data_IF_748673730294
#
_entry.id   IF_748673730294
#
_cell.length_a   1.000
_cell.length_b   1.000
_cell.length_c   1.000
_cell.angle_alpha   90.00
_cell.angle_beta   90.00
_cell.angle_gamma   90.00
#
_symmetry.space_group_name_H-M   'P 1'
#
loop_
_entity.id
_entity.type
_entity.pdbx_description
1 polymer ?
#
# COMPACT_ATOMS: atom_id res chain seq x y z
N UNK A 1 6.04 -16.88 -4.85
CA UNK A 1 5.97 -16.53 -3.56
C UNK A 1 5.80 -15.13 -3.97
N UNK A 2 4.93 -14.38 -3.11
CA UNK A 2 4.98 -12.82 -3.57
C UNK A 2 5.62 -11.97 -2.77
N UNK A 3 5.81 -11.15 -3.30
CA UNK A 3 6.83 -10.18 -2.65
C UNK A 3 5.50 -9.68 -1.26
N UNK A 4 4.22 -9.29 -1.58
CA UNK A 4 3.76 -8.70 -0.90
C UNK A 4 4.04 -9.90 1.19
N UNK A 5 4.08 -11.56 0.27
CA UNK A 5 4.15 -12.16 1.54
C UNK A 5 5.49 -12.20 2.08
N UNK A 6 6.43 -11.89 1.75
CA UNK A 6 8.21 -11.52 1.95
C UNK A 6 7.78 -10.07 3.10
N UNK A 7 6.80 -9.34 2.97
CA UNK A 7 6.61 -7.89 3.82
C UNK A 7 6.07 -8.16 4.84
N UNK A 8 5.11 -9.30 4.66
CA UNK A 8 3.96 -9.73 6.11
C UNK A 8 5.12 -10.45 6.69
N UNK A 9 6.06 -11.08 6.52
CA UNK A 9 7.06 -11.80 7.55
C UNK A 9 7.88 -11.32 8.17
N UNK A 10 7.68 -9.84 8.21
CA UNK A 10 7.93 -9.25 9.03
C UNK A 10 7.50 -8.60 10.34
N UNK A 11 6.38 -8.95 10.15
CA UNK A 11 5.28 -9.39 11.71
C UNK A 11 4.80 -7.76 11.50
N UNK A 12 4.87 -7.16 10.59
CA UNK A 12 3.98 -5.61 10.85
C UNK A 12 2.65 -5.71 9.54
N UNK A 13 1.85 -5.24 9.68
CA UNK A 13 1.04 -4.12 8.76
C UNK A 13 1.76 -4.25 8.01
N UNK A 14 0.90 -4.31 6.56
CA UNK A 14 1.46 -3.67 5.33
C UNK A 14 0.60 -2.76 4.37
N UNK A 15 1.06 -1.27 4.09
CA UNK A 15 0.17 -0.65 2.65
C UNK A 15 0.88 -1.19 1.95
N UNK A 16 -0.15 -1.68 0.75
CA UNK A 16 0.41 -2.21 -1.22
C UNK A 16 -0.28 -1.13 -1.56
N UNK A 17 0.68 -0.20 -2.35
CA UNK A 17 0.09 0.64 -3.31
C UNK A 17 0.68 0.09 -4.76
N UNK A 18 -0.53 0.76 -5.57
CA UNK A 18 -0.42 -0.02 -7.25
C UNK A 18 -0.46 0.98 -8.08
N UNK A 19 0.26 1.46 -8.25
CA UNK A 19 0.31 2.69 -9.40
C UNK A 19 1.23 2.70 -10.44
N UNK A 20 1.83 3.74 -11.33
CA UNK A 20 2.41 3.95 -12.32
C UNK A 20 3.25 5.35 -12.36
N UNK A 21 4.59 5.42 -13.28
CA UNK A 21 5.22 6.67 -13.12
C UNK A 21 4.56 7.91 -14.02
N UNK A 22 3.29 7.02 -15.14
CA UNK A 22 2.91 8.03 -15.98
C UNK A 22 1.51 8.00 -15.53
N UNK A 23 0.98 8.01 -14.01
CA UNK A 23 -0.47 8.51 -13.44
C UNK A 23 0.06 10.10 -12.67
N UNK A 24 -0.42 11.17 -12.92
CA UNK A 24 -0.42 12.00 -12.05
C UNK A 24 -0.75 11.97 -10.54
N UNK A 25 -2.11 11.20 -10.26
CA UNK A 25 -2.33 11.18 -9.29
C UNK A 25 -1.55 10.06 -8.59
N UNK A 26 -0.99 9.59 -9.11
CA UNK A 26 -0.15 7.97 -8.34
C UNK A 26 1.43 8.91 -7.97
N UNK A 27 1.75 10.22 -8.60
CA UNK A 27 2.47 10.57 -7.83
C UNK A 27 2.59 11.83 -6.61
N UNK A 28 1.24 12.06 -6.55
CA UNK A 28 0.67 12.83 -5.52
C UNK A 28 1.39 11.55 -3.82
N UNK A 29 0.49 10.62 -4.23
CA UNK A 29 0.46 9.74 -2.92
C UNK A 29 2.05 9.43 -2.90
N UNK A 30 2.85 9.42 -3.67
CA UNK A 30 4.24 8.53 -3.77
C UNK A 30 5.19 9.28 -2.67
N UNK A 31 5.12 10.64 -2.66
CA UNK A 31 5.88 11.25 -1.36
C UNK A 31 4.86 11.06 0.22
N UNK A 32 3.39 11.00 -0.01
CA UNK A 32 2.72 11.05 1.67
C UNK A 32 3.12 9.71 1.96
N UNK A 33 3.37 8.25 1.02
CA UNK A 33 3.75 6.62 1.44
C UNK A 33 4.81 6.94 1.59
N UNK A 34 5.99 7.78 1.37
CA UNK A 34 6.96 7.89 1.87
C UNK A 34 7.13 8.41 3.31
N UNK A 35 6.48 9.44 3.34
CA UNK A 35 6.60 10.70 4.73
C UNK A 35 6.29 9.52 5.74
N UNK A 36 4.84 8.09 5.59
CA UNK A 36 4.01 7.11 6.31
C UNK A 36 5.29 6.52 6.29
N UNK A 37 6.17 5.95 5.23
CA UNK A 37 7.21 4.62 5.25
C UNK A 37 8.40 5.08 6.69
N UNK A 38 8.37 6.60 6.60
CA UNK A 38 9.48 7.15 7.60
C UNK A 38 9.17 7.51 9.15
N UNK A 39 7.85 7.91 9.38
CA UNK A 39 6.84 8.00 10.37
C UNK A 39 6.89 6.88 11.10
N UNK A 40 6.48 5.59 10.23
CA UNK A 40 5.51 4.24 11.17
C UNK A 40 7.40 2.84 10.04
N UNK A 41 8.42 3.18 10.32
CA UNK A 41 9.36 2.33 9.60
C UNK A 41 9.41 1.12 10.87
N UNK A 42 8.85 1.03 12.10
CA UNK A 42 9.62 0.29 12.73
C UNK A 42 8.42 -0.71 13.06
N UNK A 43 7.14 0.00 12.72
CA UNK A 43 5.47 -0.14 12.99
C UNK A 43 4.30 -0.96 12.05
N UNK A 44 5.30 -0.34 10.80
CA UNK A 44 4.09 -0.32 9.24
C UNK A 44 5.41 -0.93 8.46
N UNK A 45 4.90 -1.70 6.92
CA UNK A 45 5.90 -1.72 5.78
C UNK A 45 4.65 -1.10 4.69
N UNK A 46 5.54 -0.76 3.92
CA UNK A 46 4.76 -0.10 2.80
C UNK A 46 5.88 -0.53 1.37
N UNK A 47 4.84 -0.60 0.25
CA UNK A 47 5.38 -1.57 -0.72
C UNK A 47 4.58 -0.86 -1.97
N UNK A 48 5.59 0.05 -2.59
CA UNK A 48 4.75 0.44 -3.62
C UNK A 48 4.90 -0.48 -5.56
N UNK A 49 4.41 -1.16 -6.07
CA UNK A 49 3.96 -1.41 -6.91
C UNK A 49 3.67 -1.04 -8.21
N UNK A 50 4.92 -1.02 -8.72
CA UNK A 50 4.26 -0.26 -10.59
C UNK A 50 3.84 -1.34 -11.29
N UNK A 51 2.51 -0.89 -11.91
CA UNK A 51 1.66 -1.72 -12.88
C UNK A 51 2.72 -2.26 -14.01
N UNK A 52 3.40 -1.60 -14.50
CA UNK A 52 3.89 -1.64 -15.61
C UNK A 52 5.89 -2.91 -15.50
N UNK A 53 5.76 -3.13 -14.09
CA UNK A 53 7.17 -4.00 -13.88
C UNK A 53 6.46 -5.30 -13.12
N UNK A 54 5.36 -5.03 -12.35
CA UNK A 54 4.82 -6.13 -11.35
C UNK A 54 3.48 -6.49 -12.36
N UNK A 55 3.32 -6.89 -13.37
CA UNK A 55 2.10 -6.97 -13.80
C UNK A 55 1.50 -8.47 -13.09
N UNK A 56 2.73 -9.56 -12.88
CA UNK A 56 1.87 -11.06 -12.46
C UNK A 56 1.09 -10.97 -10.67
N UNK A 57 1.84 -9.97 -10.22
CA UNK A 57 1.19 -9.85 -8.86
C UNK A 57 -0.02 -8.82 -9.15
N UNK A 58 -0.34 -7.55 -9.63
CA UNK A 58 -1.35 -6.75 -10.22
C UNK A 58 -2.24 -7.30 -10.37
N UNK A 59 -2.37 -8.59 -11.50
CA UNK A 59 -3.29 -9.21 -12.07
C UNK A 59 -3.68 -10.22 -10.93
N UNK A 60 -2.64 -10.56 -9.90
CA UNK A 60 -3.45 -11.37 -8.88
C UNK A 60 -4.79 -10.60 -7.80
N UNK A 61 -3.78 -9.64 -7.53
CA UNK A 61 -4.95 -8.37 -6.69
C UNK A 61 -5.99 -7.90 -7.40
N UNK A 62 -5.93 -8.71 -8.87
CA UNK A 62 -6.84 -7.78 -9.42
C UNK A 62 -7.53 -6.40 -9.42
N UNK A 63 -6.37 -5.82 -9.88
CA UNK A 63 -6.03 -4.23 -10.04
C UNK A 63 -7.07 -3.91 -11.41
N UNK A 64 -8.08 -3.08 -11.43
CA UNK A 64 -8.48 -2.64 -12.85
C UNK A 64 -8.46 -1.28 -12.86
N UNK A 65 -8.15 -0.08 -11.81
CA UNK A 65 -7.64 0.79 -11.97
C UNK A 65 -6.88 1.07 -10.77
N UNK A 66 -6.07 2.34 -11.35
CA UNK A 66 -4.85 3.31 -11.08
C UNK A 66 -4.70 4.55 -10.52
N UNK A 67 -4.57 5.12 -9.08
CA UNK A 67 -3.84 4.16 -7.86
C UNK A 67 -4.91 3.56 -7.28
N UNK A 68 -4.20 1.98 -6.97
CA UNK A 68 -5.26 1.11 -5.97
C UNK A 68 -4.55 0.90 -4.72
N UNK A 69 -4.80 0.93 -3.77
CA UNK A 69 -4.32 0.79 -2.57
C UNK A 69 -4.55 -0.16 -1.52
N UNK A 70 -4.39 -1.50 -0.99
CA UNK A 70 -4.88 -2.23 0.10
C UNK A 70 -4.10 -2.35 1.21
N UNK A 71 -4.60 -2.87 2.09
CA UNK A 71 -4.40 -2.44 3.82
C UNK A 71 -4.32 -4.25 4.36
N UNK A 72 -3.24 -4.61 4.54
CA UNK A 72 -2.69 -5.76 5.39
C UNK A 72 -2.74 -5.63 6.90
N UNK A 73 -3.38 -6.22 7.57
CA UNK A 73 -2.93 -6.89 9.05
C UNK A 73 -1.30 -7.35 8.96
N UNK A 74 -0.70 -7.33 9.92
CA UNK A 74 0.53 -7.99 10.70
C UNK A 74 0.32 -9.23 11.03
N UNK A 75 -0.90 -10.13 10.70
CA UNK A 75 -1.19 -11.23 10.36
C UNK A 75 -1.14 -12.13 8.92
N UNK A 76 -1.38 -10.83 7.97
CA UNK A 76 -1.29 -11.15 6.49
C UNK A 76 -2.69 -11.29 5.83
N UNK A 77 -3.63 -10.50 7.05
CA UNK A 77 -4.97 -10.54 6.06
C UNK A 77 -5.53 -9.47 5.27
N UNK A 78 -5.84 -9.37 4.49
CA UNK A 78 -6.63 -7.83 3.61
C UNK A 78 -7.82 -7.65 4.60
N UNK A 79 -7.54 -6.46 5.13
CA UNK A 79 -8.50 -5.86 6.29
C UNK A 79 -9.32 -4.43 5.26
N UNK A 80 -8.31 -4.58 3.73
CA UNK A 80 -9.35 -3.39 3.18
C UNK A 80 -8.84 -3.02 2.07
N UNK A 81 -9.15 -2.09 0.85
CA UNK A 81 -9.05 -1.60 -0.17
C UNK A 81 -9.44 -0.29 -0.49
N UNK A 82 -8.42 0.77 -1.22
CA UNK A 82 -9.03 2.04 -1.59
C UNK A 82 -8.72 2.14 -3.39
N UNK A 83 -9.30 2.24 -4.25
CA UNK A 83 -9.74 2.96 -5.33
C UNK A 83 -9.61 4.28 -5.65
N UNK A 84 -8.86 4.97 -5.85
CA UNK A 84 -8.20 6.32 -6.51
C UNK A 84 -7.26 6.69 -5.90
N UNK A 85 -7.32 8.24 -5.46
CA UNK A 85 -6.63 9.06 -4.65
C UNK A 85 -7.09 9.08 -3.79
N UNK A 86 -5.96 8.85 -2.58
CA UNK A 86 -6.36 9.12 -1.19
C UNK A 86 -5.11 9.70 -0.36
N UNK A 87 -5.23 10.78 0.05
CA UNK A 87 -4.85 12.08 0.97
C UNK A 87 -4.29 11.25 1.81
N UNK A 88 -2.74 11.69 2.24
CA UNK A 88 -2.22 11.48 3.72
C UNK A 88 -3.21 11.51 4.73
N UNK A 89 -3.92 12.29 5.05
CA UNK A 89 -4.58 12.71 6.48
C UNK A 89 -5.90 11.16 6.24
N UNK A 90 -6.40 10.72 5.56
CA UNK A 90 -7.18 9.39 4.92
C UNK A 90 -6.02 8.13 5.02
N UNK A 91 -4.81 8.28 4.63
CA UNK A 91 -3.81 7.47 5.39
C UNK A 91 -3.73 7.03 6.84
N UNK A 92 -3.39 8.27 6.89
CA UNK A 92 -3.09 8.14 8.83
C UNK A 92 -4.49 7.64 9.63
N UNK A 93 -5.81 7.71 8.96
CA UNK A 93 -6.98 7.44 9.96
C UNK A 93 -6.80 6.14 9.88
N UNK A 94 -6.85 5.51 8.37
CA UNK A 94 -6.73 3.74 8.46
C UNK A 94 -5.99 3.67 9.48
N UNK A 95 -4.86 4.31 9.49
CA UNK A 95 -3.63 3.50 9.80
C UNK A 95 -3.89 3.40 11.47
N UNK A 96 -4.64 4.80 12.01
CA UNK A 96 -4.96 4.84 13.39
C UNK A 96 -5.97 3.55 13.75
N UNK A 97 -7.34 3.77 13.08
CA UNK A 97 -8.60 3.03 12.51
C UNK A 97 -8.77 1.51 12.51
N UNK A 98 -7.25 1.21 11.75
CA UNK A 98 -7.52 -0.05 11.04
C UNK A 98 -6.09 -1.19 11.83
N UNK A 99 -4.95 -0.16 11.95
CA UNK A 99 -3.74 -0.89 12.68
C UNK A 99 -3.76 -0.54 14.00
N UNK A 100 -4.19 0.33 14.38
CA UNK A 100 -4.08 1.13 16.01
C UNK A 100 -2.98 0.92 16.64
N UNK A 101 -1.89 1.74 15.40
CA UNK A 101 -1.18 2.82 15.95
C UNK A 101 -1.24 3.91 16.60
#
# INVERSE_FOLDING_TARGET
>A
MSIIDEKLREGKPLIVDVGSDNCVPCKMIQPVLKEIEEDYKDSLNVLILNVNENLEIVKELGVMSIPTQFFYDKDGQMIGQHVGFLPKESFQQIIKEQFSL
#
